data_IF_244386736811
#
_entry.id   IF_244386736811
#
_cell.length_a   1.000
_cell.length_b   1.000
_cell.length_c   1.000
_cell.angle_alpha   90.00
_cell.angle_beta   90.00
_cell.angle_gamma   90.00
#
_symmetry.space_group_name_H-M   'P 1'
#
loop_
_entity.id
_entity.type
_entity.pdbx_description
1 polymer ?
#
# COMPACT_ATOMS: atom_id res chain seq x y z
N UNK A 1 27.94 15.92 0.08
CA UNK A 1 27.15 15.39 1.28
C UNK A 1 25.88 14.95 0.43
N UNK A 2 25.64 13.43 0.56
CA UNK A 2 23.96 13.00 0.04
C UNK A 2 23.23 13.73 1.06
N UNK A 3 22.28 14.20 0.41
CA UNK A 3 20.91 15.07 0.73
C UNK A 3 20.17 13.20 1.09
N UNK A 4 20.46 12.94 2.34
CA UNK A 4 20.10 12.03 2.98
C UNK A 4 18.29 11.49 2.81
N UNK A 5 18.20 10.95 1.86
CA UNK A 5 16.85 11.13 2.57
C UNK A 5 16.44 11.01 3.87
N UNK A 6 15.32 11.55 4.42
CA UNK A 6 15.22 11.45 5.39
C UNK A 6 13.64 10.64 5.99
N UNK A 7 13.30 9.57 6.42
CA UNK A 7 12.63 9.09 6.30
C UNK A 7 11.27 9.85 6.86
N UNK A 8 9.97 9.90 6.74
CA UNK A 8 8.70 10.81 6.95
C UNK A 8 7.49 9.33 8.02
N UNK A 9 7.11 10.36 8.80
CA UNK A 9 5.68 9.71 8.98
C UNK A 9 4.65 9.43 7.52
N UNK A 10 5.07 10.04 6.10
CA UNK A 10 3.85 9.58 5.12
C UNK A 10 4.85 8.48 4.76
N UNK A 11 6.36 8.66 4.67
CA UNK A 11 6.95 7.37 4.70
C UNK A 11 6.13 5.97 5.11
N UNK A 12 5.89 5.61 6.33
CA UNK A 12 5.59 5.09 7.34
C UNK A 12 4.02 4.32 6.95
N UNK A 13 3.39 5.61 6.64
CA UNK A 13 2.16 5.30 5.94
C UNK A 13 2.14 4.91 4.66
N UNK A 14 2.66 5.17 3.77
CA UNK A 14 3.19 4.61 2.31
C UNK A 14 3.29 3.12 2.24
N UNK A 15 4.42 2.40 3.32
CA UNK A 15 4.91 1.62 3.41
C UNK A 15 3.99 0.74 4.00
N UNK A 16 2.54 1.55 4.97
CA UNK A 16 1.82 1.00 5.49
C UNK A 16 0.97 0.55 4.16
N UNK A 17 0.41 1.19 3.43
CA UNK A 17 -0.22 0.93 2.36
C UNK A 17 0.22 0.12 1.13
N UNK A 18 1.47 0.03 0.82
CA UNK A 18 2.13 -1.04 0.08
C UNK A 18 2.06 -2.66 1.07
N UNK A 19 2.05 -2.71 2.06
CA UNK A 19 1.90 -3.74 2.75
C UNK A 19 0.38 -4.16 2.46
N UNK A 20 -0.31 -3.63 2.66
CA UNK A 20 -1.66 -4.08 2.51
C UNK A 20 -2.09 -4.23 0.91
N UNK A 21 -1.54 -4.16 -0.30
CA UNK A 21 -1.75 -4.53 -1.48
C UNK A 21 -0.93 -5.29 -1.56
N UNK A 22 0.16 -6.08 -0.60
CA UNK A 22 0.83 -6.95 -0.87
C UNK A 22 -0.04 -8.17 -0.34
N UNK A 23 -0.71 -7.96 0.71
CA UNK A 23 -1.21 -8.93 1.44
C UNK A 23 -2.95 -8.74 0.57
N UNK A 24 -2.88 -8.25 0.09
CA UNK A 24 -4.31 -8.09 -0.94
C UNK A 24 -3.64 -8.88 -2.47
N UNK A 25 -2.48 -8.81 -2.38
CA UNK A 25 -1.65 -9.43 -4.20
C UNK A 25 -2.51 -8.43 -4.78
N UNK A 26 -2.89 -6.96 -5.12
CA UNK A 26 -3.26 -6.32 -5.65
C UNK A 26 -2.60 -4.57 -5.66
N UNK A 27 -1.10 -5.44 -5.98
CA UNK A 27 -0.19 -4.38 -6.97
C UNK A 27 -0.87 -3.16 -7.59
N UNK A 28 -0.84 -2.18 -7.62
CA UNK A 28 -1.00 -1.09 -8.56
C UNK A 28 -0.50 -0.50 -9.60
N UNK A 29 1.18 -1.55 -9.27
CA UNK A 29 2.01 -1.51 -10.29
C UNK A 29 3.00 -2.53 -9.79
N UNK A 30 3.42 -2.87 -11.47
CA UNK A 30 4.85 -4.26 -11.50
C UNK A 30 5.89 -3.86 -10.77
N UNK A 31 6.12 -4.97 -9.35
CA UNK A 31 7.38 -4.99 -8.61
C UNK A 31 8.52 -5.72 -9.10
N UNK A 32 8.64 -6.32 -10.13
CA UNK A 32 9.56 -7.18 -11.15
C UNK A 32 10.80 -5.95 -11.40
N UNK A 33 9.82 -5.11 -12.12
CA UNK A 33 10.68 -3.98 -12.98
C UNK A 33 11.22 -2.52 -12.20
N UNK A 34 12.38 -2.32 -11.24
CA UNK A 34 12.73 -1.85 -10.68
C UNK A 34 12.23 -0.18 -11.01
N UNK A 35 12.67 -0.30 -11.97
CA UNK A 35 12.41 1.39 -12.64
C UNK A 35 11.46 1.78 -12.87
N UNK A 36 10.53 0.88 -13.64
CA UNK A 36 9.38 1.16 -13.86
C UNK A 36 8.46 1.11 -12.61
N UNK A 37 8.39 0.12 -11.57
CA UNK A 37 7.93 0.16 -10.28
C UNK A 37 7.87 1.67 -10.01
N UNK A 38 9.08 2.61 -9.51
CA UNK A 38 9.30 3.32 -9.62
C UNK A 38 8.67 4.60 -10.12
N UNK A 39 8.73 4.72 -11.25
CA UNK A 39 7.85 5.53 -12.17
C UNK A 39 6.52 5.26 -12.00
N UNK A 40 5.71 3.76 -12.09
CA UNK A 40 4.22 3.90 -11.67
C UNK A 40 3.85 3.98 -10.34
N UNK A 41 4.80 3.74 -9.36
CA UNK A 41 4.51 4.24 -8.27
C UNK A 41 4.33 6.12 -7.96
N UNK A 42 5.22 6.64 -8.37
CA UNK A 42 5.12 8.03 -8.52
C UNK A 42 3.93 8.39 -9.32
N UNK A 43 3.55 7.65 -10.01
CA UNK A 43 2.24 7.73 -10.97
C UNK A 43 1.20 7.63 -9.79
N UNK A 44 0.91 6.79 -8.95
CA UNK A 44 -0.17 6.28 -8.58
C UNK A 44 0.16 7.18 -7.41
N UNK A 45 1.06 7.81 -6.44
CA UNK A 45 0.86 8.83 -5.59
C UNK A 45 0.44 9.79 -5.83
N UNK A 46 0.60 10.34 -7.27
CA UNK A 46 -0.25 11.88 -7.85
C UNK A 46 -1.73 11.46 -8.43
N UNK A 47 -2.11 10.18 -8.98
CA UNK A 47 -3.25 9.87 -9.16
C UNK A 47 -4.01 8.53 -9.01
N UNK A 48 -4.09 8.03 -7.51
CA UNK A 48 -4.32 6.39 -6.79
C UNK A 48 -5.51 6.51 -8.39
N UNK A 49 -5.95 7.35 -8.42
CA UNK A 49 -7.67 6.44 -9.22
C UNK A 49 -7.19 6.24 -10.27
N UNK A 50 -6.32 6.34 -11.26
CA UNK A 50 -6.24 5.87 -12.45
C UNK A 50 -5.80 4.20 -12.74
N UNK A 51 -5.53 4.31 -11.05
CA UNK A 51 -4.92 2.41 -11.16
C UNK A 51 -6.36 1.38 -11.19
N UNK A 52 -6.10 0.20 -11.38
CA UNK A 52 -6.94 -0.76 -11.42
C UNK A 52 -6.99 -1.16 -9.62
N UNK A 53 -7.26 -1.07 -8.37
CA UNK A 53 -7.49 -1.42 -7.60
C UNK A 53 -8.42 -1.19 -6.59
N UNK A 54 -8.97 -2.11 -5.73
CA UNK A 54 -10.12 -2.25 -4.73
C UNK A 54 -10.77 -0.92 -4.45
N UNK A 55 -11.86 -0.50 -4.28
CA UNK A 55 -12.70 0.77 -3.79
C UNK A 55 -12.46 0.99 -2.42
N UNK A 56 -11.86 -0.30 -1.70
CA UNK A 56 -11.53 -0.07 -0.50
C UNK A 56 -10.30 0.34 -0.13
N UNK A 57 -9.31 -0.10 -0.87
CA UNK A 57 -7.84 0.29 -0.69
C UNK A 57 -7.45 1.81 -1.75
N UNK A 58 -8.44 2.45 -2.42
CA UNK A 58 -8.23 3.48 -3.11
C UNK A 58 -8.94 4.38 -2.19
N UNK A 59 -9.64 4.46 -1.54
CA UNK A 59 -10.54 5.08 -0.20
C UNK A 59 -8.99 5.39 0.90
N UNK A 60 -8.62 4.30 0.99
CA UNK A 60 -7.08 4.89 2.01
C UNK A 60 -5.83 5.35 1.18
N UNK A 61 -5.52 4.35 0.46
CA UNK A 61 -4.60 5.67 -0.60
C UNK A 61 -4.59 6.74 -0.91
N UNK A 62 -6.42 7.43 -1.15
CA UNK A 62 -6.30 8.87 -1.83
C UNK A 62 -6.06 9.29 -0.60
N UNK A 63 -6.54 9.20 0.41
CA UNK A 63 -6.04 9.60 1.87
C UNK A 63 -4.56 9.75 2.50
N UNK A 64 -3.72 8.46 2.70
CA UNK A 64 -2.47 9.02 2.17
C UNK A 64 -1.72 9.46 1.27
N UNK A 65 -1.92 9.39 0.05
CA UNK A 65 -0.99 10.27 -1.02
C UNK A 65 -1.50 11.74 -1.13
N UNK A 66 -2.85 12.93 -0.98
CA UNK A 66 -3.04 13.37 -0.42
C UNK A 66 -2.09 14.58 1.00
N UNK A 67 -1.65 13.97 1.63
CA UNK A 67 -1.31 14.62 2.36
C UNK A 67 0.10 15.17 1.92
N UNK A 68 -0.15 16.58 1.80
CA UNK A 68 0.98 17.40 1.29
C UNK A 68 2.43 17.50 1.61
N UNK A 69 1.98 17.65 2.95
CA UNK A 69 3.32 17.53 3.90
C UNK A 69 3.97 16.37 4.26
N UNK A 70 5.26 15.80 4.11
CA UNK A 70 6.07 14.66 4.41
C UNK A 70 5.74 14.81 5.92
N UNK A 71 5.27 15.50 6.77
CA UNK A 71 5.55 15.93 8.18
C UNK A 71 4.33 16.13 9.09
N UNK A 72 3.12 15.95 8.33
CA UNK A 72 2.23 16.04 9.57
C UNK A 72 0.80 15.22 8.33
N UNK A 73 0.94 14.00 8.23
CA UNK A 73 -0.48 13.45 8.15
C UNK A 73 -1.36 13.61 9.24
N UNK A 74 -2.58 13.55 8.47
CA UNK A 74 -3.72 13.87 9.10
C UNK A 74 -4.32 12.23 9.47
N UNK A 75 -3.48 11.49 10.75
CA UNK A 75 -4.06 10.08 11.09
C UNK A 75 -5.61 10.05 11.06
N UNK A 76 -5.90 10.71 11.57
CA UNK A 76 -7.30 10.72 12.17
C UNK A 76 -8.14 10.07 10.99
N UNK A 77 -7.96 11.24 9.92
CA UNK A 77 -8.74 10.90 8.36
C UNK A 77 -8.40 9.69 8.39
N UNK A 78 -7.12 9.27 7.85
CA UNK A 78 -6.29 7.61 7.40
C UNK A 78 -7.09 6.85 7.96
N UNK A 79 -7.19 6.71 9.44
CA UNK A 79 -8.03 5.93 10.39
C UNK A 79 -9.49 5.90 10.05
N UNK A 80 -9.72 6.86 9.42
CA UNK A 80 -11.72 6.87 9.20
C UNK A 80 -11.58 6.29 7.92
N UNK A 81 -10.27 6.25 7.05
CA UNK A 81 -10.81 5.74 5.64
C UNK A 81 -10.27 4.22 6.02
N UNK A 82 -10.14 3.76 6.83
CA UNK A 82 -9.47 2.48 7.24
C UNK A 82 -11.01 1.85 8.13
N UNK A 83 -11.65 2.51 8.56
CA UNK A 83 -12.39 1.77 9.55
C UNK A 83 -13.68 1.69 8.27
N UNK A 84 -13.59 2.89 7.51
CA UNK A 84 -14.52 2.77 5.81
C UNK A 84 -14.32 1.68 5.22
N UNK A 85 -13.20 0.88 5.05
CA UNK A 85 -12.59 -0.02 3.94
C UNK A 85 -12.71 -1.04 4.43
N UNK A 86 -13.15 -1.56 5.75
CA UNK A 86 -13.20 -3.16 6.44
C UNK A 86 -14.25 -3.62 6.02
N UNK A 87 -15.36 -3.16 5.99
CA UNK A 87 -16.39 -3.97 5.28
C UNK A 87 -16.55 -4.24 3.93
N UNK A 88 -15.50 -3.50 3.56
CA UNK A 88 -15.41 -4.21 1.86
C UNK A 88 -14.19 -5.26 1.26
N UNK A 89 -13.46 -5.38 2.71
CA UNK A 89 -12.56 -6.90 3.21
C UNK A 89 -13.52 -7.72 3.39
N UNK A 90 -13.51 -9.04 2.53
CA UNK A 90 -14.29 -10.15 2.96
C UNK A 90 -13.16 -11.19 2.97
N UNK A 91 -13.00 -11.70 4.18
CA UNK A 91 -11.79 -12.14 4.64
C UNK A 91 -11.89 -14.07 4.77
N UNK A 92 -13.17 -14.02 3.60
CA UNK A 92 -13.64 -15.66 3.87
C UNK A 92 -13.76 -15.62 2.32
N UNK A 93 -13.11 -14.94 1.32
CA UNK A 93 -12.81 -14.59 -0.02
C UNK A 93 -11.42 -15.04 -0.17
N UNK A 94 -10.58 -14.29 0.87
CA UNK A 94 -9.26 -14.12 1.10
C UNK A 94 -8.45 -15.68 1.46
N UNK A 95 -7.85 -16.43 0.48
CA UNK A 95 -7.22 -17.49 0.48
C UNK A 95 -5.78 -17.02 1.28
N UNK A 96 -5.78 -17.24 2.04
CA UNK A 96 -4.12 -16.94 2.81
C UNK A 96 -3.15 -18.33 1.90
N UNK A 97 -2.42 -17.97 0.92
CA UNK A 97 -1.78 -19.18 0.23
C UNK A 97 -0.60 -19.50 0.70
N UNK A 98 -0.61 -20.71 1.65
CA UNK A 98 0.59 -20.98 2.22
C UNK A 98 1.16 -21.76 1.31
N UNK A 99 2.40 -20.60 0.63
CA UNK A 99 3.89 -21.62 -0.13
C UNK A 99 4.51 -22.10 0.74
N UNK A 100 4.26 -23.26 0.62
CA UNK A 100 5.38 -24.24 0.98
C UNK A 100 6.80 -23.91 0.63
N UNK A 101 7.84 -23.49 1.59
CA UNK A 101 9.43 -23.07 1.39
C UNK A 101 9.73 -24.09 0.80
N UNK A 102 10.65 -23.73 -0.05
CA UNK A 102 11.95 -24.89 -0.53
C UNK A 102 12.39 -26.01 0.42
N UNK A 103 12.09 -26.04 2.04
CA UNK A 103 13.02 -27.02 2.64
C UNK A 103 11.98 -26.72 3.63
N UNK A 104 10.84 -26.97 3.65
CA UNK A 104 9.61 -27.84 4.05
C UNK A 104 8.83 -27.42 5.51
N UNK A 105 9.38 -26.27 5.69
CA UNK A 105 8.62 -25.45 6.88
C UNK A 105 7.42 -24.54 6.36
N UNK A 106 6.24 -24.36 6.63
CA UNK A 106 5.37 -23.68 6.78
C UNK A 106 5.61 -22.13 7.04
N UNK A 107 6.06 -21.44 6.58
CA UNK A 107 6.20 -19.89 6.65
C UNK A 107 4.69 -19.34 6.48
N UNK A 108 4.12 -18.68 7.63
CA UNK A 108 2.63 -17.59 7.43
C UNK A 108 3.45 -16.25 6.80
N UNK A 109 2.82 -15.64 5.76
CA UNK A 109 3.02 -14.48 5.08
C UNK A 109 1.86 -13.72 5.60
#
# INVERSE_FOLDING_TARGET
>A
MANGFVATKKCDLLMHLYTMFEVARQWPFNKEYLNKSIAERELFEQNPESFKIPNYLLNVAMEIVKVETMAKPNYKAVKKAYEEAIPGFDPKSFKFEVTEDRRGGPRMI
#
